data_IF_834714744276
#
_entry.id   IF_834714744276
#
_cell.length_a   1.000
_cell.length_b   1.000
_cell.length_c   1.000
_cell.angle_alpha   90.00
_cell.angle_beta   90.00
_cell.angle_gamma   90.00
#
_symmetry.space_group_name_H-M   'P 1'
#
loop_
_entity.id
_entity.type
_entity.pdbx_description
1 polymer ?
#
# COMPACT_ATOMS: atom_id res chain seq x y z
N UNK A 1 -61.47 0.77 34.72
CA UNK A 1 -60.39 1.45 35.38
C UNK A 1 -59.23 0.44 35.87
N UNK A 2 -58.75 -0.13 34.62
CA UNK A 2 -58.11 -1.03 34.55
C UNK A 2 -56.15 -0.92 34.21
N UNK A 3 -55.51 -1.38 35.28
CA UNK A 3 -54.09 -1.20 35.23
C UNK A 3 -53.31 -1.53 33.98
N UNK A 4 -51.67 -0.73 34.32
CA UNK A 4 -51.07 -0.74 33.52
C UNK A 4 -49.65 -1.56 33.78
N UNK A 5 -49.26 -2.73 33.55
CA UNK A 5 -47.93 -3.36 33.78
C UNK A 5 -46.85 -2.29 33.37
N UNK A 6 -45.34 -1.65 34.07
CA UNK A 6 -44.32 -1.90 33.15
C UNK A 6 -43.57 -3.34 33.10
N UNK A 7 -43.07 -3.25 31.89
CA UNK A 7 -42.21 -4.35 31.83
C UNK A 7 -40.99 -3.95 31.22
N UNK A 8 -40.08 -3.87 31.98
CA UNK A 8 -38.84 -3.05 31.83
C UNK A 8 -37.69 -4.87 31.25
N UNK A 9 -37.46 -4.93 29.80
CA UNK A 9 -36.47 -5.14 29.48
C UNK A 9 -34.79 -5.54 28.88
N UNK A 10 -34.22 -5.38 30.15
CA UNK A 10 -32.49 -5.41 29.91
C UNK A 10 -32.02 -6.60 28.81
N UNK A 11 -31.63 -6.04 28.19
CA UNK A 11 -30.87 -6.76 26.92
C UNK A 11 -29.66 -6.32 27.48
N UNK A 12 -28.88 -7.41 27.69
CA UNK A 12 -27.45 -7.72 27.84
C UNK A 12 -26.58 -7.96 26.44
N UNK A 13 -26.37 -6.69 26.21
CA UNK A 13 -25.22 -6.91 24.98
C UNK A 13 -23.85 -7.30 25.71
N UNK A 14 -23.64 -8.26 25.05
CA UNK A 14 -22.27 -9.02 25.65
C UNK A 14 -21.57 -8.73 24.28
N UNK A 15 -20.75 -8.26 24.41
CA UNK A 15 -19.65 -7.46 23.26
C UNK A 15 -18.45 -8.74 23.22
N UNK A 16 -18.50 -9.06 22.46
CA UNK A 16 -17.40 -10.19 21.91
C UNK A 16 -16.26 -9.54 20.64
N UNK A 17 -15.15 -9.88 21.76
CA UNK A 17 -14.03 -9.45 20.86
C UNK A 17 -13.44 -9.95 20.39
N UNK A 18 -13.87 -10.22 18.60
CA UNK A 18 -13.25 -10.92 17.80
C UNK A 18 -11.80 -10.48 17.69
N UNK A 19 -11.14 -11.23 17.77
CA UNK A 19 -9.72 -11.42 17.25
C UNK A 19 -9.79 -11.52 15.66
N UNK A 20 -10.03 -10.17 14.79
CA UNK A 20 -10.21 -10.23 13.18
C UNK A 20 -8.90 -11.00 12.77
N UNK A 21 -8.89 -12.57 12.58
CA UNK A 21 -8.39 -13.45 11.80
C UNK A 21 -8.49 -12.88 10.51
N UNK A 22 -7.56 -12.00 9.49
CA UNK A 22 -7.69 -12.08 7.80
C UNK A 22 -8.47 -12.99 7.20
N UNK A 23 -9.61 -12.10 6.64
CA UNK A 23 -10.69 -13.17 5.90
C UNK A 23 -9.34 -13.82 5.18
N UNK A 24 -10.04 -14.74 4.22
CA UNK A 24 -9.10 -15.73 3.27
C UNK A 24 -8.79 -14.85 1.76
N UNK A 25 -9.77 -13.75 1.90
CA UNK A 25 -9.93 -13.06 0.74
C UNK A 25 -8.54 -12.13 0.74
N UNK A 26 -8.35 -11.35 2.25
CA UNK A 26 -7.22 -10.81 2.31
C UNK A 26 -6.15 -11.36 2.57
N UNK A 27 -5.58 -13.19 3.22
CA UNK A 27 -4.90 -13.69 2.54
C UNK A 27 -4.32 -13.75 0.92
N UNK A 28 -5.52 -13.66 0.49
CA UNK A 28 -4.66 -14.11 -1.09
C UNK A 28 -4.80 -12.74 -1.39
N UNK A 29 -5.21 -11.69 -0.57
CA UNK A 29 -4.43 -10.00 -1.44
C UNK A 29 -3.07 -9.76 -1.21
N UNK A 30 -2.91 -10.63 -0.27
CA UNK A 30 -1.02 -10.31 0.62
C UNK A 30 -0.45 -11.34 -0.10
N UNK A 31 -0.63 -12.25 -0.65
CA UNK A 31 0.06 -13.22 -1.15
C UNK A 31 0.42 -12.69 -2.85
N UNK A 32 -0.88 -12.35 -3.27
CA UNK A 32 -0.47 -11.58 -4.54
C UNK A 32 0.23 -10.82 -4.40
N UNK A 33 0.29 -9.57 -3.43
CA UNK A 33 1.07 -8.45 -3.47
C UNK A 33 2.53 -8.94 -3.55
N UNK A 34 3.06 -10.06 -2.30
CA UNK A 34 3.96 -10.42 -2.61
C UNK A 34 4.86 -11.46 -3.35
N UNK A 35 4.02 -12.03 -4.26
CA UNK A 35 4.31 -12.10 -5.59
C UNK A 35 4.39 -11.16 -6.51
N UNK A 36 3.80 -10.42 -6.59
CA UNK A 36 4.06 -9.16 -7.73
C UNK A 36 5.38 -8.43 -7.51
N UNK A 37 5.73 -7.98 -6.03
CA UNK A 37 6.91 -7.44 -5.50
C UNK A 37 8.21 -8.05 -5.83
N UNK A 38 7.99 -9.48 -5.95
CA UNK A 38 8.92 -10.46 -5.56
C UNK A 38 9.45 -10.82 -7.47
N UNK A 39 8.41 -10.76 -8.79
CA UNK A 39 8.29 -10.66 -9.88
C UNK A 39 9.19 -9.55 -10.41
N UNK A 40 8.79 -7.97 -9.87
CA UNK A 40 9.05 -7.18 -10.42
C UNK A 40 11.12 -7.24 -10.51
N UNK A 41 11.44 -7.60 -8.76
CA UNK A 41 12.85 -8.02 -8.68
C UNK A 41 13.46 -8.39 -9.74
N UNK A 42 13.11 -9.26 -10.72
CA UNK A 42 13.61 -10.43 -11.86
C UNK A 42 13.40 -9.88 -12.90
N UNK A 43 13.31 -8.18 -12.95
CA UNK A 43 12.85 -7.37 -14.10
C UNK A 43 14.09 -6.94 -14.57
N UNK A 44 14.46 -6.43 -16.14
CA UNK A 44 15.74 -6.00 -16.34
C UNK A 44 15.14 -4.14 -15.71
N UNK A 45 16.81 -3.79 -15.73
CA UNK A 45 16.43 -2.05 -15.31
C UNK A 45 16.04 -1.41 -16.22
N UNK A 46 16.60 -1.62 -17.07
CA UNK A 46 15.43 -0.81 -18.05
C UNK A 46 13.75 -1.02 -17.95
N UNK A 47 13.33 -2.11 -17.36
CA UNK A 47 12.18 -2.12 -16.93
C UNK A 47 11.56 -1.80 -15.75
N UNK A 48 12.81 -1.40 -15.09
CA UNK A 48 12.29 -0.96 -13.87
C UNK A 48 12.20 0.61 -13.44
N UNK A 49 13.23 0.96 -14.71
CA UNK A 49 13.23 2.78 -15.04
C UNK A 49 11.68 3.22 -15.39
N UNK A 50 11.64 2.49 -16.61
CA UNK A 50 10.59 2.31 -17.26
C UNK A 50 9.00 2.85 -16.24
N UNK A 51 8.93 1.58 -15.36
CA UNK A 51 7.93 1.24 -14.45
C UNK A 51 8.37 2.75 -13.56
N UNK A 52 9.22 2.76 -12.63
CA UNK A 52 9.74 4.33 -11.67
C UNK A 52 9.32 5.42 -12.66
N UNK A 53 9.25 5.68 -14.20
CA UNK A 53 9.32 6.93 -14.68
C UNK A 53 7.82 7.48 -14.60
N UNK A 54 7.02 6.67 -14.09
CA UNK A 54 5.46 7.24 -13.82
C UNK A 54 5.30 7.99 -12.66
N UNK A 55 6.24 7.90 -11.92
CA UNK A 55 6.20 8.27 -10.51
C UNK A 55 7.52 9.21 -10.16
N UNK A 56 8.39 9.51 -11.13
CA UNK A 56 9.11 10.36 -11.65
C UNK A 56 8.73 11.33 -12.24
N UNK A 57 9.53 12.82 -11.69
CA UNK A 57 9.34 14.30 -11.76
C UNK A 57 11.08 14.35 -12.89
N UNK A 58 9.64 15.15 -13.83
CA UNK A 58 10.35 15.78 -15.14
C UNK A 58 11.80 16.75 -14.85
N UNK A 59 12.88 15.92 -15.20
CA UNK A 59 13.92 17.20 -14.96
C UNK A 59 15.06 17.07 -16.29
N UNK A 60 13.80 18.42 -17.27
CA UNK A 60 14.88 18.11 -18.71
C UNK A 60 15.54 19.57 -17.94
N UNK A 61 16.25 20.08 -19.02
CA UNK A 61 17.43 20.77 -18.27
C UNK A 61 17.13 22.14 -18.20
N UNK A 62 15.70 22.38 -18.97
CA UNK A 62 15.09 23.92 -18.56
C UNK A 62 14.81 24.17 -17.40
N UNK A 63 14.41 23.40 -16.19
CA UNK A 63 14.05 23.11 -15.10
C UNK A 63 12.38 23.62 -15.21
N UNK A 64 11.40 24.32 -16.27
CA UNK A 64 10.18 24.96 -16.52
C UNK A 64 9.19 23.73 -16.06
N UNK A 65 9.69 22.38 -16.79
CA UNK A 65 9.26 21.47 -16.59
C UNK A 65 7.93 21.11 -15.71
N UNK A 66 6.75 20.78 -15.51
CA UNK A 66 5.96 20.18 -14.67
C UNK A 66 5.63 19.36 -14.30
N UNK A 67 6.34 18.37 -15.29
CA UNK A 67 5.78 16.97 -15.30
C UNK A 67 5.92 16.25 -14.29
N UNK A 68 4.85 15.59 -13.57
CA UNK A 68 5.47 14.77 -12.38
C UNK A 68 5.15 12.79 -12.85
N UNK A 69 5.38 12.39 -13.91
CA UNK A 69 5.08 11.08 -14.01
C UNK A 69 5.47 11.31 -16.45
N UNK A 70 5.88 10.07 -16.31
CA UNK A 70 6.36 9.71 -17.84
C UNK A 70 5.24 9.06 -18.44
N UNK A 71 4.53 9.46 -19.22
CA UNK A 71 3.19 8.66 -19.81
C UNK A 71 3.44 8.03 -21.58
N UNK A 72 3.70 6.68 -21.57
CA UNK A 72 3.95 6.31 -22.62
C UNK A 72 3.06 6.61 -23.90
N UNK A 73 4.25 7.07 -24.90
CA UNK A 73 3.25 7.55 -26.22
C UNK A 73 2.20 6.30 -26.77
N UNK A 74 2.94 5.49 -27.11
CA UNK A 74 2.32 4.24 -27.46
C UNK A 74 1.26 2.97 -26.52
N UNK A 75 0.91 3.77 -25.39
CA UNK A 75 -0.66 3.44 -24.55
C UNK A 75 -1.76 4.64 -25.51
N UNK A 76 -2.00 4.24 -26.76
CA UNK A 76 -3.49 4.22 -26.86
C UNK A 76 -4.51 4.21 -26.04
N UNK A 77 -5.60 5.28 -25.27
CA UNK A 77 -6.45 4.48 -24.68
C UNK A 77 -7.61 3.82 -25.14
N UNK A 78 -7.23 2.00 -25.16
CA UNK A 78 -8.08 0.98 -25.86
C UNK A 78 -9.64 1.43 -24.97
N UNK A 79 -10.01 1.65 -25.99
CA UNK A 79 -12.07 2.29 -25.27
C UNK A 79 -11.99 0.09 -24.17
N UNK A 80 -12.67 0.89 -22.99
CA UNK A 80 -13.38 -0.27 -22.06
C UNK A 80 -13.54 -1.70 -22.52
N UNK A 81 -14.36 -1.91 -23.78
CA UNK A 81 -14.89 -3.36 -23.61
C UNK A 81 -13.87 -4.22 -24.32
N UNK A 82 -12.38 -3.99 -24.61
CA UNK A 82 -11.57 -5.14 -25.37
C UNK A 82 -10.01 -5.11 -24.17
N UNK A 83 -10.67 -4.52 -22.99
CA UNK A 83 -9.13 -4.65 -21.65
C UNK A 83 -8.64 -6.30 -21.47
N UNK A 84 -9.66 -7.48 -22.18
CA UNK A 84 -9.09 -8.81 -21.46
C UNK A 84 -8.24 -9.26 -22.50
N UNK A 85 -7.46 -8.79 -23.58
CA UNK A 85 -6.38 -9.34 -24.39
C UNK A 85 -5.56 -8.39 -25.13
N UNK A 86 -5.04 -7.44 -24.38
CA UNK A 86 -3.61 -6.48 -24.80
C UNK A 86 -3.16 -6.40 -23.45
N UNK A 87 -2.43 -7.12 -22.88
CA UNK A 87 -1.52 -7.02 -21.57
C UNK A 87 0.29 -7.26 -22.40
N UNK A 88 0.16 -7.34 -23.46
CA UNK A 88 1.74 -7.40 -23.83
C UNK A 88 1.88 -6.56 -24.92
N UNK A 89 1.57 -5.10 -25.45
CA UNK A 89 2.59 -4.26 -25.51
C UNK A 89 4.19 -4.16 -25.44
N UNK A 90 5.12 -5.56 -25.61
CA UNK A 90 5.82 -5.78 -25.38
C UNK A 90 7.13 -5.16 -25.54
N UNK A 91 6.70 -4.13 -26.43
CA UNK A 91 8.07 -3.14 -26.86
C UNK A 91 8.31 -2.24 -25.74
N UNK A 92 9.57 -2.79 -25.17
CA UNK A 92 10.24 -1.80 -23.92
C UNK A 92 10.61 -0.78 -25.01
N UNK A 93 10.22 0.62 -23.66
CA UNK A 93 10.37 1.99 -24.30
C UNK A 93 11.65 2.67 -24.09
N UNK A 94 12.12 3.00 -25.13
CA UNK A 94 13.82 3.56 -25.24
C UNK A 94 14.18 4.98 -24.57
N UNK A 95 14.59 5.11 -24.06
CA UNK A 95 15.21 6.14 -23.26
C UNK A 95 14.73 7.79 -24.17
N UNK A 96 15.19 7.29 -25.33
CA UNK A 96 14.81 8.81 -26.58
C UNK A 96 13.38 8.98 -26.41
N UNK A 97 11.83 7.97 -26.03
CA UNK A 97 10.87 7.86 -26.09
C UNK A 97 10.11 9.09 -25.72
N UNK A 98 9.47 10.02 -26.50
CA UNK A 98 8.77 11.50 -25.92
C UNK A 98 7.72 10.80 -25.04
N UNK A 99 7.66 11.38 -23.20
CA UNK A 99 6.66 11.44 -22.84
C UNK A 99 5.27 12.44 -23.43
N UNK A 100 4.59 11.64 -23.04
CA UNK A 100 2.74 12.05 -23.72
C UNK A 100 2.60 13.64 -23.28
N UNK A 101 3.17 13.78 -22.16
CA UNK A 101 2.33 14.87 -21.45
C UNK A 101 3.47 16.32 -21.22
N UNK A 102 4.77 16.23 -21.80
CA UNK A 102 5.44 17.32 -21.85
C UNK A 102 6.37 16.97 -23.19
N UNK A 103 6.34 16.12 -23.72
CA UNK A 103 7.38 15.82 -24.92
C UNK A 103 8.75 15.42 -25.35
N UNK A 104 8.95 15.63 -23.21
CA UNK A 104 10.58 15.12 -23.26
C UNK A 104 10.64 13.63 -22.75
N UNK A 105 12.24 13.34 -23.55
CA UNK A 105 12.49 12.30 -23.31
C UNK A 105 11.57 11.11 -22.26
N UNK A 106 11.90 9.92 -22.07
CA UNK A 106 12.01 8.67 -20.80
C UNK A 106 13.53 8.90 -19.93
N UNK A 107 14.56 8.73 -20.27
CA UNK A 107 15.71 9.78 -19.76
C UNK A 107 15.64 10.89 -19.03
N UNK A 108 14.95 11.76 -18.98
CA UNK A 108 14.66 13.15 -18.62
C UNK A 108 13.86 12.55 -16.98
N UNK A 109 13.29 11.77 -17.44
CA UNK A 109 12.33 11.35 -15.88
C UNK A 109 13.02 10.04 -15.19
N UNK A 110 13.96 9.90 -15.61
CA UNK A 110 14.65 8.88 -14.97
C UNK A 110 16.29 9.06 -14.57
N UNK A 111 16.86 10.04 -15.11
CA UNK A 111 18.02 10.76 -15.07
C UNK A 111 18.67 10.26 -13.46
N UNK A 112 17.66 11.01 -12.44
CA UNK A 112 17.90 10.78 -10.92
C UNK A 112 18.08 9.48 -10.60
N UNK A 113 17.82 8.05 -11.31
CA UNK A 113 18.10 7.13 -11.09
C UNK A 113 18.67 6.02 -11.88
N UNK A 114 19.55 6.75 -12.58
CA UNK A 114 20.68 6.39 -13.21
C UNK A 114 21.73 5.90 -12.44
N UNK A 115 22.19 6.27 -11.96
CA UNK A 115 23.39 6.09 -10.53
C UNK A 115 22.85 4.74 -9.76
N UNK A 116 21.45 4.91 -9.47
CA UNK A 116 20.91 4.11 -8.18
C UNK A 116 20.93 2.69 -8.20
N UNK A 117 21.64 1.78 -6.58
CA UNK A 117 21.73 0.50 -6.85
C UNK A 117 20.49 0.00 -7.20
N UNK A 118 20.63 -1.38 -7.49
CA UNK A 118 19.40 -2.04 -8.07
C UNK A 118 18.23 -2.57 -6.60
N UNK A 119 18.86 -2.36 -5.83
CA UNK A 119 18.63 -2.86 -4.12
C UNK A 119 17.41 -1.57 -4.25
N UNK A 120 17.70 -0.77 -4.31
CA UNK A 120 16.92 0.86 -3.89
C UNK A 120 15.74 1.15 -5.05
N UNK A 121 16.04 0.31 -6.14
CA UNK A 121 14.93 0.27 -7.30
C UNK A 121 13.81 -0.40 -7.24
N UNK A 122 14.48 -1.87 -6.44
CA UNK A 122 13.57 -3.18 -6.07
C UNK A 122 12.51 -2.14 -4.79
N UNK A 123 13.42 -1.60 -3.96
CA UNK A 123 12.62 -1.02 -2.60
C UNK A 123 10.97 0.49 -3.20
N UNK A 124 12.12 0.69 -4.22
CA UNK A 124 10.76 1.94 -4.86
C UNK A 124 10.04 1.02 -5.82
N UNK A 125 10.07 0.12 -6.26
CA UNK A 125 9.34 -0.66 -7.02
C UNK A 125 8.19 -1.38 -6.11
N UNK A 126 8.50 -2.04 -4.90
CA UNK A 126 8.05 -2.04 -3.88
C UNK A 126 6.60 -1.14 -3.40
N UNK A 127 7.26 -0.01 -3.10
CA UNK A 127 6.29 0.88 -2.54
C UNK A 127 5.66 0.96 -3.81
N UNK A 128 5.66 1.16 -5.19
CA UNK A 128 4.61 1.42 -6.11
C UNK A 128 3.64 0.22 -6.63
N UNK A 129 4.23 -0.81 -6.13
CA UNK A 129 3.02 -1.68 -5.90
C UNK A 129 1.94 -1.68 -5.09
N UNK A 130 2.23 -1.00 -3.47
CA UNK A 130 1.59 -0.59 -2.73
C UNK A 130 0.77 0.56 -2.93
N UNK A 131 1.12 1.49 -3.61
CA UNK A 131 0.78 2.61 -4.62
C UNK A 131 -0.46 1.79 -5.47
N UNK A 132 0.00 1.00 -6.09
CA UNK A 132 -1.22 0.25 -7.08
C UNK A 132 -2.44 -0.22 -6.23
N UNK A 133 -2.13 -1.21 -5.29
CA UNK A 133 -3.00 -1.18 -4.33
C UNK A 133 -3.89 -0.49 -3.77
N UNK A 134 -3.31 0.39 -2.98
CA UNK A 134 -4.00 1.69 -2.64
C UNK A 134 -5.06 2.32 -3.23
N UNK A 135 -4.22 2.44 -4.68
CA UNK A 135 -5.21 3.28 -5.33
C UNK A 135 -6.61 2.40 -5.61
N UNK A 136 -6.29 0.93 -5.88
CA UNK A 136 -7.53 0.23 -5.91
C UNK A 136 -8.49 0.25 -4.54
N UNK A 137 -8.14 0.09 -3.34
CA UNK A 137 -8.37 -0.17 -2.28
C UNK A 137 -9.28 1.25 -2.12
N UNK A 138 -8.72 2.25 -1.92
CA UNK A 138 -9.35 3.96 -2.43
C UNK A 138 -10.86 4.09 -3.16
N UNK A 139 -10.74 3.20 -4.33
CA UNK A 139 -12.21 3.22 -5.25
C UNK A 139 -13.41 2.41 -4.69
N UNK A 140 -12.56 1.20 -4.40
CA UNK A 140 -13.83 0.59 -4.31
C UNK A 140 -14.57 0.35 -2.84
N UNK A 141 -13.69 0.91 -1.79
CA UNK A 141 -13.74 1.69 -0.35
C UNK A 141 -15.29 2.69 0.11
N UNK A 142 -15.90 2.14 0.91
CA UNK A 142 -17.82 2.75 0.81
C UNK A 142 -17.11 3.73 2.09
N UNK A 143 -16.45 2.89 3.14
CA UNK A 143 -16.27 3.40 4.40
C UNK A 143 -15.70 4.84 4.13
N UNK A 144 -16.25 5.77 4.83
CA UNK A 144 -15.62 7.35 4.78
C UNK A 144 -14.19 7.53 5.54
N UNK A 145 -14.28 7.16 6.88
CA UNK A 145 -13.08 7.22 7.48
C UNK A 145 -11.64 6.30 7.22
N UNK A 146 -12.27 4.73 6.53
CA UNK A 146 -11.26 3.71 5.83
C UNK A 146 -10.37 4.46 4.83
N UNK A 147 -11.32 4.90 4.02
CA UNK A 147 -11.17 5.57 2.36
C UNK A 147 -9.82 6.83 3.00
N UNK A 148 -10.33 7.43 3.85
CA UNK A 148 -9.21 8.70 4.32
C UNK A 148 -8.05 7.90 4.29
N UNK A 149 -7.52 7.14 5.13
CA UNK A 149 -6.60 6.47 5.85
C UNK A 149 -5.87 5.92 4.65
N UNK A 150 -7.16 5.52 3.55
CA UNK A 150 -6.31 4.49 2.45
C UNK A 150 -5.93 5.66 1.66
N UNK A 151 -6.25 6.82 1.39
CA UNK A 151 -6.04 8.31 0.52
C UNK A 151 -4.68 8.60 1.24
N UNK A 152 -4.34 9.12 2.42
CA UNK A 152 -3.66 9.27 3.43
C UNK A 152 -2.11 8.29 2.70
N UNK A 153 -2.48 7.19 3.36
CA UNK A 153 -1.14 6.32 2.84
C UNK A 153 -0.86 6.70 1.01
N UNK A 154 -2.03 6.57 0.34
CA UNK A 154 -1.74 6.60 -1.61
C UNK A 154 -0.67 7.48 -1.71
N UNK A 155 -0.79 8.80 -0.97
CA UNK A 155 -0.33 10.35 -1.18
C UNK A 155 1.06 10.30 -0.69
N UNK A 156 1.42 9.42 0.74
CA UNK A 156 2.21 9.36 1.37
C UNK A 156 3.52 8.37 0.77
N UNK A 157 2.97 7.33 -0.02
CA UNK A 157 3.46 6.36 -0.55
C UNK A 157 4.03 7.41 -1.72
N UNK A 158 3.20 7.46 -3.08
CA UNK A 158 3.57 8.17 -4.33
C UNK A 158 4.57 9.47 -4.05
N UNK A 159 4.17 10.52 -2.98
CA UNK A 159 5.36 11.55 -2.54
C UNK A 159 6.94 10.75 -2.61
N UNK A 160 6.70 9.34 -1.02
CA UNK A 160 7.90 8.79 -0.85
C UNK A 160 8.68 8.38 -2.23
N UNK A 161 7.81 7.66 -3.14
CA UNK A 161 8.74 7.11 -4.38
C UNK A 161 9.29 8.97 -5.30
N UNK A 162 8.65 9.87 -5.26
CA UNK A 162 9.12 11.06 -5.94
C UNK A 162 10.30 11.58 -5.54
N UNK A 163 10.22 11.56 -3.96
CA UNK A 163 11.64 12.17 -3.48
C UNK A 163 12.59 10.91 -2.67
N UNK A 164 12.45 9.94 -3.52
CA UNK A 164 12.91 8.81 -3.02
C UNK A 164 13.23 8.60 -1.68
N UNK A 165 12.14 8.57 -1.12
CA UNK A 165 12.64 8.55 0.97
C UNK A 165 12.10 7.41 1.23
N UNK A 166 12.10 7.28 2.44
CA UNK A 166 11.61 6.20 3.19
C UNK A 166 10.10 6.60 4.33
N UNK A 167 8.86 5.92 3.61
CA UNK A 167 7.75 6.56 4.03
C UNK A 167 7.58 6.37 5.62
N UNK A 168 7.43 7.51 6.21
CA UNK A 168 6.54 7.56 7.31
C UNK A 168 5.90 8.27 7.84
N UNK A 169 4.67 7.14 8.26
CA UNK A 169 3.04 7.82 8.77
C UNK A 169 3.84 9.06 10.11
N UNK A 170 3.50 10.01 9.82
CA UNK A 170 3.21 11.29 10.85
C UNK A 170 2.46 11.95 11.10
N UNK A 171 1.77 12.57 12.16
CA UNK A 171 0.65 12.90 12.32
C UNK A 171 0.02 13.02 13.92
N UNK A 172 -1.00 13.61 14.07
CA UNK A 172 -1.41 14.02 15.45
C UNK A 172 -2.17 13.23 16.19
N UNK A 173 -1.98 12.06 15.53
CA UNK A 173 -2.23 10.54 16.42
C UNK A 173 -0.91 10.44 17.13
N UNK A 174 0.17 10.67 17.13
CA UNK A 174 1.58 10.54 17.73
C UNK A 174 1.99 9.15 16.92
N UNK A 175 3.32 8.38 17.33
CA UNK A 175 4.22 7.40 16.93
C UNK A 175 3.67 6.49 17.97
N UNK A 176 4.00 4.69 17.60
CA UNK A 176 4.20 3.64 18.45
C UNK A 176 4.89 3.84 19.17
N UNK A 177 4.97 3.26 20.58
CA UNK A 177 4.00 2.77 21.64
C UNK A 177 3.02 3.55 21.60
N UNK A 178 1.76 3.24 21.87
CA UNK A 178 0.64 4.25 22.26
C UNK A 178 0.27 3.63 23.58
N UNK A 179 0.43 2.82 24.12
CA UNK A 179 -0.21 2.60 25.61
C UNK A 179 1.13 1.87 26.03
N UNK A 180 1.62 1.48 27.14
CA UNK A 180 2.33 0.69 27.91
C UNK A 180 1.67 0.20 29.29
N UNK A 181 1.78 -1.17 29.85
CA UNK A 181 2.16 -1.91 28.91
C UNK A 181 1.82 -2.44 27.89
N UNK A 182 2.62 -3.40 26.69
CA UNK A 182 1.74 -3.48 25.33
C UNK A 182 0.76 -4.53 25.95
N UNK A 183 -0.23 -4.88 24.99
CA UNK A 183 -1.24 -5.89 25.22
C UNK A 183 -0.56 -7.20 25.46
N UNK A 184 0.70 -7.72 24.67
CA UNK A 184 1.43 -8.71 24.80
C UNK A 184 2.10 -8.88 25.92
N UNK A 185 2.59 -7.83 26.69
CA UNK A 185 2.71 -7.77 28.01
C UNK A 185 1.86 -8.17 29.16
N UNK A 186 0.64 -7.46 29.27
CA UNK A 186 -0.73 -7.64 29.83
C UNK A 186 -0.98 -9.20 29.92
N UNK A 187 -1.13 -9.82 28.37
CA UNK A 187 -1.29 -11.27 28.34
C UNK A 187 -0.64 -11.89 29.35
N UNK A 188 1.25 -11.82 28.90
CA UNK A 188 1.84 -12.48 29.80
C UNK A 188 2.00 -12.51 31.11
N UNK A 189 1.67 -11.27 31.40
CA UNK A 189 1.35 -11.08 33.10
C UNK A 189 0.15 -12.17 33.57
N UNK A 190 -1.16 -11.51 32.89
CA UNK A 190 -2.27 -12.53 33.08
C UNK A 190 -1.53 -13.94 33.58
N UNK A 191 -0.92 -14.33 32.35
CA UNK A 191 -0.83 -16.00 32.39
C UNK A 191 0.28 -16.14 33.72
N UNK A 192 0.58 -15.51 33.75
CA UNK A 192 1.95 -15.80 34.82
C UNK A 192 1.36 -15.74 36.12
N UNK A 193 0.26 -14.76 36.31
CA UNK A 193 -0.12 -14.68 37.82
C UNK A 193 -1.44 -15.29 37.84
N UNK A 194 -2.28 -15.68 36.96
CA UNK A 194 -3.48 -16.67 36.97
C UNK A 194 -2.69 -18.15 36.75
N UNK A 195 -1.79 -18.66 36.22
CA UNK A 195 -1.88 -20.07 36.13
C UNK A 195 -0.23 -20.28 36.58
N UNK A 196 0.62 -19.66 37.14
CA UNK A 196 1.68 -20.18 37.68
C UNK A 196 1.74 -21.23 38.61
N UNK A 197 0.68 -22.22 39.29
CA UNK A 197 0.99 -22.85 39.68
C UNK A 197 0.49 -23.58 39.20
N UNK A 198 -0.04 -24.24 37.89
CA UNK A 198 -0.34 -25.10 36.99
C UNK A 198 1.27 -25.99 36.96
N UNK A 199 0.89 -26.87 35.95
CA UNK A 199 1.75 -27.66 35.88
C UNK A 199 2.59 -27.47 34.50
N UNK A 200 3.69 -27.47 33.82
CA UNK A 200 3.66 -26.96 32.44
C UNK A 200 2.98 -27.79 31.34
N UNK A 201 2.93 -28.54 31.64
CA UNK A 201 1.70 -29.17 30.72
C UNK A 201 0.50 -28.94 30.40
N UNK A 202 -0.14 -28.28 31.56
CA UNK A 202 -1.28 -26.94 31.30
C UNK A 202 -1.27 -25.53 31.09
N UNK A 203 0.33 -25.02 30.96
CA UNK A 203 0.43 -24.01 30.82
C UNK A 203 0.68 -24.13 29.40
N UNK A 204 1.07 -25.50 28.59
CA UNK A 204 1.11 -24.92 26.97
C UNK A 204 -0.51 -25.12 26.08
N UNK A 205 -1.42 -25.49 26.78
CA UNK A 205 -2.38 -25.74 26.48
C UNK A 205 -3.28 -24.32 26.01
#
# INVERSE_FOLDING_TARGET
>A
MSGTNASTSSGSSTSGSTTTEPSIQQKNNLQRIALKKHQLKTWTRSKKLEKLAVYSQCRAADNTCKCNGWKNPNNNPIPPSDRHHDRHNNAVSQMTDPCRSCGHHLSAHVSHLDAVKEEELDRLLGIVVDVENLFMCVHIEEDTDTKQVYFYLFKLLRKAIMIMSQPSVEGPLGNPPFEKPSIKTGVINFVCFKFSHLSEKEWQT
#
